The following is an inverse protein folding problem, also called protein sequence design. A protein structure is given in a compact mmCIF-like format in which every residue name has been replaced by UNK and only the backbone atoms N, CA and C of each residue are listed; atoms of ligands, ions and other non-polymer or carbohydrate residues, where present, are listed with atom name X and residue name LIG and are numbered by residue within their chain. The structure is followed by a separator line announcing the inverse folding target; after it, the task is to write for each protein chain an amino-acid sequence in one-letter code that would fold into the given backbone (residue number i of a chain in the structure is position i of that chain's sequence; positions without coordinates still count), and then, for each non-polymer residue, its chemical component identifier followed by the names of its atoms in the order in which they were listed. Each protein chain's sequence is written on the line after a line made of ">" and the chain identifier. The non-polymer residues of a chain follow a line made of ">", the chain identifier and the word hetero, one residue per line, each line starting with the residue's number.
data_IF_145342701609
#
_entry.id   IF_145342701609
#
_cell.length_a   1.000
_cell.length_b   1.000
_cell.length_c   1.000
_cell.angle_alpha   90.00
_cell.angle_beta   90.00
_cell.angle_gamma   90.00
#
_symmetry.space_group_name_H-M   'P 1'
#
loop_
_entity.id
_entity.type
_entity.pdbx_description
1 polymer ?
#
# COMPACT_ATOMS: atom_id res chain seq x y z
N UNK A 1 29.54 16.69 -9.31
CA UNK A 1 28.91 17.15 -8.31
C UNK A 1 28.24 15.82 -7.58
N UNK A 2 28.87 15.55 -6.24
CA UNK A 2 28.04 14.83 -5.34
C UNK A 2 26.67 15.09 -4.76
N UNK A 3 25.55 14.79 -4.91
CA UNK A 3 24.57 15.22 -4.44
C UNK A 3 24.36 14.81 -3.14
N UNK A 4 24.59 15.22 -2.40
CA UNK A 4 24.27 15.14 -0.73
C UNK A 4 23.49 14.59 -0.79
N UNK A 5 22.73 13.09 -0.34
CA UNK A 5 21.30 13.04 -0.01
C UNK A 5 20.83 13.30 1.68
N UNK A 6 20.09 14.10 1.31
CA UNK A 6 19.06 14.61 2.61
C UNK A 6 18.62 13.90 3.17
N UNK A 7 18.12 13.20 4.15
CA UNK A 7 17.32 12.05 5.17
C UNK A 7 16.29 12.70 4.71
N UNK A 8 15.16 12.04 4.84
CA UNK A 8 13.36 12.05 4.16
C UNK A 8 12.88 11.05 4.76
N UNK A 9 11.54 11.15 5.03
CA UNK A 9 10.43 10.28 5.38
C UNK A 9 9.71 9.35 4.63
N UNK A 10 9.29 8.54 4.21
CA UNK A 10 8.43 7.59 3.30
C UNK A 10 7.07 7.13 4.26
N UNK A 11 6.10 7.52 4.22
CA UNK A 11 4.84 7.51 4.87
C UNK A 11 4.23 6.15 3.68
N UNK A 12 3.77 5.18 4.36
CA UNK A 12 3.10 4.12 4.06
C UNK A 12 2.03 3.64 4.65
N UNK A 13 0.96 2.92 3.83
CA UNK A 13 0.06 2.56 4.49
C UNK A 13 -0.23 0.95 3.48
N UNK A 14 -0.81 0.09 4.37
CA UNK A 14 -1.67 -1.21 3.82
C UNK A 14 -2.94 -1.06 3.50
N UNK A 15 -3.69 -1.12 2.95
CA UNK A 15 -4.99 -2.24 2.70
C UNK A 15 -5.00 -3.41 2.12
N UNK A 16 -5.11 -4.24 3.66
CA UNK A 16 -4.98 -5.57 3.27
C UNK A 16 -6.64 -6.81 3.24
N UNK A 17 -6.67 -7.92 2.71
CA UNK A 17 -7.59 -8.71 2.77
C UNK A 17 -8.12 -9.43 3.75
N UNK A 18 -7.45 -8.98 4.70
CA UNK A 18 -7.18 -9.86 6.54
C UNK A 18 -6.23 -9.40 7.06
N UNK A 19 -6.47 -9.96 8.75
CA UNK A 19 -6.05 -8.67 9.36
C UNK A 19 -4.64 -9.95 9.86
N UNK A 20 -3.92 -10.73 9.50
CA UNK A 20 -3.34 -11.97 9.73
C UNK A 20 -2.08 -11.47 8.64
N UNK A 21 -0.76 -10.54 9.00
CA UNK A 21 -0.12 -10.16 8.42
C UNK A 21 1.04 -11.09 7.61
N UNK A 22 1.01 -12.08 7.93
CA UNK A 22 1.89 -13.65 7.71
C UNK A 22 0.89 -13.82 6.71
N UNK A 23 -0.52 -14.02 6.93
CA UNK A 23 -1.78 -15.41 6.11
C UNK A 23 -2.68 -14.84 4.99
N UNK A 24 -2.62 -13.46 5.28
CA UNK A 24 -3.74 -13.03 4.05
C UNK A 24 -2.68 -11.75 3.23
N UNK A 25 -3.74 -11.75 2.23
CA UNK A 25 -2.50 -10.90 0.95
C UNK A 25 -2.71 -9.19 1.29
N UNK A 26 -2.09 -8.51 0.80
CA UNK A 26 -2.00 -6.85 0.74
C UNK A 26 -3.11 -7.03 -0.56
N UNK A 27 -4.19 -6.37 -0.32
CA UNK A 27 -4.75 -5.51 -1.02
C UNK A 27 -4.45 -4.26 -2.14
N UNK A 28 -3.93 -3.37 -1.11
CA UNK A 28 -3.67 -1.61 -1.97
C UNK A 28 -2.18 -1.34 -0.93
N UNK A 29 -1.31 -0.70 -1.82
CA UNK A 29 -0.31 -0.25 -1.06
C UNK A 29 -0.54 1.71 -1.30
N UNK A 30 -0.21 2.40 -0.25
CA UNK A 30 0.17 3.62 -0.95
C UNK A 30 1.33 4.18 0.20
N UNK A 31 2.13 5.05 -0.43
CA UNK A 31 2.87 5.61 -0.22
C UNK A 31 3.19 7.42 -0.77
N UNK A 32 4.10 8.21 0.28
CA UNK A 32 4.31 9.21 -0.28
C UNK A 32 5.52 10.11 0.88
N UNK A 33 6.31 10.69 0.09
CA UNK A 33 7.64 10.83 0.34
C UNK A 33 7.66 12.39 1.07
N UNK A 34 8.47 12.67 1.98
CA UNK A 34 7.98 13.82 2.45
C UNK A 34 9.96 14.39 3.01
N UNK A 35 10.24 15.22 3.14
CA UNK A 35 11.35 16.39 3.13
C UNK A 35 11.18 15.88 4.88
N UNK A 36 12.33 16.90 5.68
CA UNK A 36 12.05 16.63 7.15
C UNK A 36 11.22 17.80 7.86
N UNK A 37 10.70 19.03 7.27
CA UNK A 37 9.39 19.23 7.81
C UNK A 37 8.34 19.13 7.30
N UNK A 38 8.18 17.44 6.97
CA UNK A 38 7.32 16.98 6.35
C UNK A 38 6.48 17.65 4.65
N UNK A 39 7.10 18.44 4.60
CA UNK A 39 6.88 18.92 3.00
C UNK A 39 6.78 17.87 2.16
N UNK A 40 5.47 17.25 1.22
CA UNK A 40 5.66 16.38 0.11
C UNK A 40 6.61 16.53 -0.83
N UNK A 41 7.43 15.71 -1.25
CA UNK A 41 8.40 14.98 -1.83
C UNK A 41 8.39 14.01 -2.99
N UNK A 42 8.17 14.44 -4.41
CA UNK A 42 7.74 13.21 -5.07
C UNK A 42 6.30 13.23 -5.30
N UNK A 43 5.99 12.25 -6.43
CA UNK A 43 4.90 11.78 -6.62
C UNK A 43 3.98 10.71 -5.56
N UNK A 44 3.08 10.33 -5.00
CA UNK A 44 2.43 9.80 -4.67
C UNK A 44 2.56 8.48 -5.37
N UNK A 45 2.58 7.18 -4.71
CA UNK A 45 2.74 5.78 -5.57
C UNK A 45 1.44 4.91 -4.42
N UNK A 46 0.58 4.83 -5.31
CA UNK A 46 -0.87 4.02 -5.24
C UNK A 46 -0.58 2.71 -6.36
N UNK A 47 -0.35 1.41 -5.16
CA UNK A 47 -0.83 0.08 -6.45
C UNK A 47 -1.55 -0.35 -5.52
N UNK A 48 -2.22 -1.77 -6.61
CA UNK A 48 -2.42 -2.63 -6.09
C UNK A 48 -1.93 -4.13 -6.16
N UNK A 49 -2.11 -5.28 -5.12
CA UNK A 49 -1.48 -6.25 -4.88
C UNK A 49 -2.73 -7.30 -5.95
N UNK A 50 -2.03 -7.42 -7.01
CA UNK A 50 -3.15 -8.97 -7.68
C UNK A 50 -3.29 -10.33 -6.78
N UNK A 51 -4.28 -10.35 -5.98
CA UNK A 51 -4.67 -11.51 -5.19
C UNK A 51 -4.13 -12.85 -6.34
N UNK A 52 -3.45 -14.04 -5.60
CA UNK A 52 -3.00 -15.57 -6.36
C UNK A 52 -4.38 -15.76 -6.54
N UNK A 53 -4.34 -16.97 -7.23
CA UNK A 53 -5.75 -17.82 -7.51
C UNK A 53 -6.12 -18.87 -6.15
N UNK A 54 -4.87 -18.81 -5.00
CA UNK A 54 -5.24 -19.82 -4.23
C UNK A 54 -5.76 -19.27 -2.59
N UNK A 55 -6.10 -18.56 -3.05
CA UNK A 55 -6.65 -17.58 -1.74
C UNK A 55 -8.40 -16.78 -2.18
N UNK A 56 -8.56 -16.52 -0.79
CA UNK A 56 -10.15 -16.22 -0.67
C UNK A 56 -10.10 -14.90 0.23
N UNK A 57 -10.15 -13.70 -0.16
CA UNK A 57 -10.10 -12.62 1.35
C UNK A 57 -11.16 -12.97 2.22
N UNK A 58 -10.53 -12.29 3.49
CA UNK A 58 -11.97 -11.92 4.35
C UNK A 58 -12.94 -11.40 3.64
N UNK A 59 -14.25 -11.46 3.67
CA UNK A 59 -15.77 -10.46 3.63
C UNK A 59 -15.52 -8.85 4.02
N UNK A 60 -15.05 -9.40 5.13
CA UNK A 60 -15.13 -7.98 6.26
C UNK A 60 -14.38 -7.19 5.73
N UNK A 61 -12.83 -7.56 5.50
CA UNK A 61 -11.83 -6.74 5.01
C UNK A 61 -12.11 -5.80 4.25
N UNK A 62 -12.60 -6.89 2.83
CA UNK A 62 -13.53 -6.51 1.55
C UNK A 62 -14.05 -5.59 1.81
N UNK A 63 -15.46 -5.52 2.94
CA UNK A 63 -16.26 -4.61 3.46
C UNK A 63 -15.61 -3.11 3.74
N UNK A 64 -15.04 -3.81 4.59
CA UNK A 64 -14.21 -2.46 4.89
C UNK A 64 -13.36 -1.51 4.25
N UNK A 65 -12.42 -1.76 3.63
CA UNK A 65 -11.42 -0.95 2.45
C UNK A 65 -12.11 -0.74 1.33
N UNK A 66 -13.11 -1.60 1.00
CA UNK A 66 -14.14 -1.28 -0.05
C UNK A 66 -13.21 -1.97 -1.29
N UNK A 67 -12.66 -2.48 -1.05
CA UNK A 67 -11.19 -3.23 -2.47
C UNK A 67 -11.77 -4.76 -2.50
N UNK A 68 -12.32 -5.18 -3.55
CA UNK A 68 -12.75 -6.58 -4.15
C UNK A 68 -11.48 -7.32 -4.75
N UNK A 69 -11.21 -8.32 -4.92
CA UNK A 69 -10.53 -9.00 -5.73
C UNK A 69 -10.32 -8.60 -7.34
N UNK A 70 -11.31 -8.41 -7.57
CA UNK A 70 -11.48 -8.23 -8.86
C UNK A 70 -11.09 -6.56 -9.05
N UNK A 71 -10.94 -5.62 -8.17
CA UNK A 71 -10.33 -4.09 -8.40
C UNK A 71 -8.83 -4.75 -8.05
N UNK A 72 -8.47 -5.11 -7.85
CA UNK A 72 -6.87 -5.33 -7.12
C UNK A 72 -6.19 -6.37 -8.38
N UNK A 73 -7.52 -6.93 -9.27
CA UNK A 73 -6.93 -7.61 -10.59
C UNK A 73 -6.43 -6.40 -11.78
N UNK A 74 -6.28 -4.86 -11.58
CA UNK A 74 -6.37 -4.05 -12.38
C UNK A 74 -5.36 -3.63 -12.26
#
# INVERSE_FOLDING_TARGET
>A
MSQQTKPTFYFHDYETFGISPAKDRPSQFAGIRTDADFNVIGEPLVIYCKPPADYLPEPEACLITGITPQKAMK
#
